data_IF_498639281664
#
_entry.id   IF_498639281664
#
_cell.length_a   1.000
_cell.length_b   1.000
_cell.length_c   1.000
_cell.angle_alpha   90.00
_cell.angle_beta   90.00
_cell.angle_gamma   90.00
#
_symmetry.space_group_name_H-M   'P 1'
#
loop_
_entity.id
_entity.type
_entity.pdbx_description
1 polymer ?
#
# COMPACT_ATOMS: atom_id res chain seq x y z
N UNK A 1 -6.78 -7.51 28.41
CA UNK A 1 -7.93 -6.55 27.69
C UNK A 1 -7.85 -5.53 27.53
N UNK A 2 -7.65 -4.45 26.63
CA UNK A 2 -7.18 -3.49 26.54
C UNK A 2 -8.60 -2.45 26.39
N UNK A 3 -8.25 -1.36 26.58
CA UNK A 3 -9.09 0.10 26.20
C UNK A 3 -9.32 -0.01 25.15
N UNK A 4 -8.75 -1.06 24.28
CA UNK A 4 -9.16 -0.27 22.67
C UNK A 4 -10.54 -0.91 22.01
N UNK A 5 -10.81 -2.81 23.27
CA UNK A 5 -12.52 -3.05 22.96
C UNK A 5 -13.42 -2.54 23.66
N UNK A 6 -13.07 -2.40 24.95
CA UNK A 6 -13.80 -0.64 25.57
C UNK A 6 -14.23 0.40 24.75
N UNK A 7 -13.40 0.53 23.55
CA UNK A 7 -14.09 1.31 22.37
C UNK A 7 -15.02 0.82 21.37
N UNK A 8 -14.77 -0.44 21.49
CA UNK A 8 -15.91 -1.25 20.24
C UNK A 8 -17.40 -1.28 20.61
N UNK A 9 -17.26 -1.60 22.34
CA UNK A 9 -18.31 -1.71 22.72
C UNK A 9 -19.03 -0.86 23.34
N UNK A 10 -18.84 0.26 23.67
CA UNK A 10 -19.41 1.06 24.39
C UNK A 10 -19.67 2.09 23.40
N UNK A 11 -19.64 2.05 22.66
CA UNK A 11 -20.25 3.89 21.80
C UNK A 11 -20.95 3.96 20.97
N UNK A 12 -21.50 2.60 20.09
CA UNK A 12 -22.36 3.03 18.62
C UNK A 12 -23.53 3.15 18.76
N UNK A 13 -24.24 2.08 20.09
CA UNK A 13 -25.36 2.31 20.37
C UNK A 13 -26.48 3.50 20.65
N UNK A 14 -24.75 4.02 21.61
CA UNK A 14 -25.71 5.10 22.46
C UNK A 14 -25.66 6.45 21.36
N UNK A 15 -25.06 5.99 20.43
CA UNK A 15 -24.65 7.56 19.30
C UNK A 15 -25.59 7.63 18.13
N UNK A 16 -26.55 6.08 17.96
CA UNK A 16 -26.95 6.32 16.97
C UNK A 16 -26.67 5.87 15.53
N UNK A 17 -25.04 5.26 15.13
CA UNK A 17 -24.37 5.11 13.86
C UNK A 17 -25.21 3.48 13.61
N UNK A 18 -25.45 2.78 14.67
CA UNK A 18 -26.05 1.74 14.29
C UNK A 18 -26.33 1.93 12.76
N UNK A 19 -27.35 2.72 12.76
CA UNK A 19 -28.38 2.79 11.33
C UNK A 19 -27.82 3.25 10.11
N UNK A 20 -26.02 4.01 10.27
CA UNK A 20 -24.99 3.95 8.65
C UNK A 20 -24.85 2.58 8.25
N UNK A 21 -25.45 2.10 7.01
CA UNK A 21 -25.23 0.55 6.73
C UNK A 21 -23.96 0.99 5.67
N UNK A 22 -22.94 1.39 6.21
CA UNK A 22 -21.32 1.16 5.74
C UNK A 22 -20.74 0.43 5.93
N UNK A 23 -19.81 -0.51 5.75
CA UNK A 23 -19.25 -2.15 5.83
C UNK A 23 -17.77 -1.30 6.94
N UNK A 24 -17.65 -0.05 7.32
CA UNK A 24 -16.60 0.41 8.06
C UNK A 24 -17.40 0.79 9.53
N UNK A 25 -16.17 0.69 10.18
CA UNK A 25 -16.62 0.47 12.03
C UNK A 25 -16.67 2.55 12.33
N UNK A 26 -17.18 2.68 13.29
CA UNK A 26 -18.08 4.02 12.78
C UNK A 26 -16.31 5.13 13.21
N UNK A 27 -15.22 4.83 13.58
CA UNK A 27 -14.55 5.66 13.03
C UNK A 27 -14.17 5.73 11.92
N UNK A 28 -14.23 4.60 11.10
CA UNK A 28 -13.71 5.11 9.77
C UNK A 28 -14.62 5.52 8.75
N UNK A 29 -15.95 5.45 9.39
CA UNK A 29 -17.04 6.22 8.73
C UNK A 29 -16.87 8.04 8.62
N UNK A 30 -16.69 8.31 10.02
CA UNK A 30 -16.21 9.69 10.01
C UNK A 30 -14.79 10.01 9.25
N UNK A 31 -13.51 8.69 9.23
CA UNK A 31 -12.82 9.69 8.99
C UNK A 31 -12.39 9.16 7.23
N UNK A 32 -13.82 8.79 6.24
CA UNK A 32 -14.31 8.45 5.48
C UNK A 32 -15.12 9.73 4.71
N UNK A 33 -15.59 10.22 5.42
CA UNK A 33 -16.18 11.65 4.86
C UNK A 33 -15.27 12.22 4.10
N UNK A 34 -15.72 12.75 3.44
CA UNK A 34 -15.26 14.00 1.96
C UNK A 34 -14.71 15.24 3.41
N UNK A 35 -13.45 15.79 2.92
CA UNK A 35 -13.09 16.81 4.07
C UNK A 35 -13.45 17.93 3.83
N UNK A 36 -14.23 18.14 2.47
CA UNK A 36 -14.97 19.49 2.14
C UNK A 36 -16.76 19.56 2.89
N UNK A 37 -17.07 17.77 3.68
CA UNK A 37 -18.60 18.06 4.07
C UNK A 37 -18.24 18.66 4.96
N UNK A 38 -19.40 19.77 5.57
CA UNK A 38 -19.26 20.61 6.65
C UNK A 38 -19.94 20.05 7.66
N UNK A 39 -19.09 19.48 8.65
CA UNK A 39 -19.51 18.61 9.73
C UNK A 39 -20.69 19.31 10.42
N UNK A 40 -20.33 20.94 10.54
CA UNK A 40 -21.42 21.60 11.60
C UNK A 40 -22.70 21.96 11.01
N UNK A 41 -23.35 21.66 9.99
CA UNK A 41 -24.44 21.34 8.96
C UNK A 41 -24.78 20.34 8.75
N UNK A 42 -24.32 19.81 8.52
CA UNK A 42 -25.13 18.57 8.29
C UNK A 42 -25.25 17.11 8.60
N UNK A 43 -24.62 16.73 9.86
CA UNK A 43 -24.82 15.20 10.79
C UNK A 43 -24.41 15.76 12.39
N UNK A 44 -26.00 15.39 12.61
CA UNK A 44 -25.84 15.61 13.90
C UNK A 44 -25.54 14.76 14.97
N UNK A 45 -24.74 13.75 13.78
CA UNK A 45 -24.42 12.28 15.24
C UNK A 45 -22.42 12.39 14.65
N UNK A 46 -21.94 12.75 13.73
CA UNK A 46 -20.93 13.24 13.60
C UNK A 46 -20.60 14.61 14.68
N UNK A 47 -21.49 15.12 15.00
CA UNK A 47 -21.06 16.18 15.52
C UNK A 47 -21.50 15.88 17.21
N UNK A 48 -21.98 15.18 17.63
CA UNK A 48 -22.20 14.45 18.14
C UNK A 48 -20.96 13.44 19.16
N UNK A 49 -20.53 12.84 18.34
CA UNK A 49 -19.35 12.31 18.04
C UNK A 49 -17.95 13.18 18.54
N UNK A 50 -18.11 14.42 17.66
CA UNK A 50 -16.93 15.61 18.11
C UNK A 50 -16.90 16.50 19.40
N UNK A 51 -18.29 16.12 19.90
CA UNK A 51 -17.97 16.49 20.89
C UNK A 51 -18.16 15.64 22.25
N UNK A 52 -18.12 14.25 21.99
CA UNK A 52 -18.27 13.50 23.14
C UNK A 52 -17.12 13.00 23.42
N UNK A 53 -16.23 13.37 22.09
CA UNK A 53 -14.45 13.09 22.35
C UNK A 53 -13.41 14.16 22.20
N UNK A 54 -12.71 14.53 23.12
CA UNK A 54 -11.63 15.01 22.69
C UNK A 54 -10.50 14.88 21.89
N UNK A 55 -10.42 13.33 21.34
CA UNK A 55 -9.72 12.52 20.66
C UNK A 55 -10.34 12.75 19.05
N UNK A 56 -11.27 12.57 19.33
CA UNK A 56 -11.99 12.75 18.05
C UNK A 56 -11.96 14.23 17.50
N UNK A 57 -12.22 15.02 17.99
CA UNK A 57 -12.10 16.79 17.78
C UNK A 57 -10.77 16.73 17.53
N UNK A 58 -9.69 16.36 18.37
CA UNK A 58 -8.11 16.37 18.01
C UNK A 58 -7.71 15.95 16.44
N UNK A 59 -8.83 14.84 16.29
CA UNK A 59 -8.24 14.01 14.88
C UNK A 59 -8.78 14.70 13.73
N UNK A 60 -9.99 15.24 14.05
CA UNK A 60 -10.93 16.28 13.10
C UNK A 60 -9.61 17.35 12.80
N UNK A 61 -9.44 17.76 13.32
CA UNK A 61 -8.35 19.35 13.53
C UNK A 61 -6.70 19.09 12.79
N UNK A 62 -6.55 17.77 13.15
CA UNK A 62 -5.23 17.22 12.79
C UNK A 62 -5.64 17.32 10.53
N UNK A 63 -6.43 16.19 10.89
CA UNK A 63 -7.01 15.49 9.39
C UNK A 63 -7.05 17.21 8.87
N UNK A 64 -7.97 17.95 8.85
CA UNK A 64 -8.66 19.51 8.48
C UNK A 64 -7.46 20.33 8.12
N UNK A 65 -5.74 20.58 9.07
CA UNK A 65 -4.84 20.63 9.03
C UNK A 65 -3.95 20.30 7.64
N UNK A 66 -4.22 18.98 7.72
CA UNK A 66 -3.17 18.22 6.54
C UNK A 66 -3.98 18.62 5.15
N UNK A 67 -5.17 18.93 5.29
CA UNK A 67 -5.06 19.08 3.76
C UNK A 67 -4.93 19.70 2.29
N UNK A 68 -3.89 21.41 3.11
CA UNK A 68 -3.29 22.09 2.40
C UNK A 68 -2.43 21.98 1.61
N UNK A 69 -1.76 20.36 2.59
CA UNK A 69 -0.96 19.76 2.34
C UNK A 69 -0.48 18.78 1.47
N UNK A 70 -1.53 18.08 1.38
CA UNK A 70 -2.29 16.89 0.38
C UNK A 70 -2.37 17.40 -0.66
N UNK A 71 -2.93 18.58 -0.96
CA UNK A 71 -3.25 19.54 -2.00
C UNK A 71 -2.14 19.64 -2.94
N UNK A 72 -1.22 20.36 -2.13
CA UNK A 72 0.46 20.95 -2.53
C UNK A 72 0.83 19.33 -3.19
N UNK A 73 0.76 18.39 -2.13
CA UNK A 73 1.48 17.22 -2.58
C UNK A 73 1.07 16.65 -3.99
N UNK A 74 -0.24 16.02 -4.07
CA UNK A 74 -0.80 16.22 -5.19
C UNK A 74 -1.16 16.95 -6.83
N UNK A 75 -0.89 18.60 -6.52
CA UNK A 75 -0.53 19.41 -7.22
C UNK A 75 0.75 19.64 -8.03
N UNK A 76 2.28 19.35 -7.02
CA UNK A 76 3.49 18.77 -7.77
C UNK A 76 3.32 17.38 -8.22
N UNK A 77 3.17 16.66 -7.44
CA UNK A 77 3.33 15.44 -8.28
C UNK A 77 5.16 14.59 -7.41
N UNK A 78 5.42 13.56 -8.44
CA UNK A 78 7.22 13.25 -8.85
C UNK A 78 7.18 12.91 -9.94
N UNK A 79 8.41 13.20 -10.13
CA UNK A 79 9.26 13.46 -11.23
C UNK A 79 9.39 12.06 -11.86
N UNK A 80 9.30 10.96 -12.53
CA UNK A 80 10.16 9.57 -13.15
C UNK A 80 11.04 10.17 -14.21
N UNK A 81 11.98 9.91 -14.19
CA UNK A 81 12.90 10.22 -14.97
C UNK A 81 12.97 9.36 -16.30
N UNK A 82 13.24 10.25 -17.64
CA UNK A 82 13.06 8.81 -18.74
C UNK A 82 13.70 7.93 -19.20
N UNK A 83 14.90 7.86 -18.30
CA UNK A 83 15.57 6.47 -18.21
C UNK A 83 14.85 5.04 -17.53
N UNK A 84 13.93 5.25 -16.65
CA UNK A 84 13.15 4.43 -16.36
C UNK A 84 12.50 3.62 -17.50
N UNK A 85 11.78 4.04 -18.37
CA UNK A 85 11.15 3.44 -19.41
C UNK A 85 12.07 3.24 -20.79
N UNK A 86 13.47 4.17 -20.27
CA UNK A 86 14.00 4.01 -21.78
C UNK A 86 14.78 2.45 -21.36
N UNK A 87 15.83 2.47 -20.19
CA UNK A 87 16.56 1.61 -19.60
C UNK A 87 16.30 0.68 -18.61
N UNK A 88 15.18 0.35 -17.79
CA UNK A 88 14.51 -0.50 -17.26
C UNK A 88 13.69 -1.22 -17.36
N UNK A 89 12.33 -0.36 -17.88
CA UNK A 89 11.45 -1.98 -18.29
C UNK A 89 11.83 -2.45 -19.10
N UNK A 90 12.52 -2.34 -20.40
CA UNK A 90 12.97 -3.31 -21.09
C UNK A 90 13.64 -4.22 -21.09
N UNK A 91 14.13 -4.21 -19.93
CA UNK A 91 14.83 -5.25 -18.93
C UNK A 91 13.89 -6.33 -18.41
N UNK A 92 13.07 -5.63 -17.25
CA UNK A 92 11.93 -6.05 -16.82
C UNK A 92 10.67 -6.87 -17.91
N UNK A 93 10.67 -6.74 -18.94
CA UNK A 93 10.03 -6.96 -19.89
C UNK A 93 10.88 -8.36 -20.79
N UNK A 94 12.20 -8.25 -20.90
CA UNK A 94 12.63 -9.51 -21.19
C UNK A 94 13.16 -10.36 -19.82
N UNK A 95 13.04 -10.23 -18.63
CA UNK A 95 13.19 -10.94 -18.01
C UNK A 95 11.68 -11.83 -18.23
N UNK A 96 10.45 -11.11 -18.44
CA UNK A 96 9.29 -11.91 -18.21
C UNK A 96 8.82 -13.10 -19.43
N UNK A 97 9.82 -12.17 -20.98
CA UNK A 97 9.65 -13.01 -21.80
C UNK A 97 10.71 -14.42 -21.91
N UNK A 98 11.49 -14.32 -20.91
CA UNK A 98 12.21 -15.71 -20.32
C UNK A 98 11.64 -16.30 -19.58
N UNK A 99 10.77 -15.55 -18.59
CA UNK A 99 9.95 -16.69 -17.73
C UNK A 99 8.69 -16.99 -18.86
N UNK A 100 8.52 -16.27 -19.47
CA UNK A 100 6.90 -16.99 -20.61
C UNK A 100 7.22 -17.87 -21.30
N UNK A 101 8.90 -18.03 -21.55
CA UNK A 101 9.84 -18.79 -22.10
C UNK A 101 9.69 -20.75 -21.36
N UNK A 102 10.38 -20.39 -20.28
CA UNK A 102 10.40 -21.67 -19.31
C UNK A 102 8.82 -22.17 -19.60
N UNK A 103 7.64 -21.32 -18.90
CA UNK A 103 6.79 -22.11 -18.86
C UNK A 103 6.08 -22.68 -20.04
N UNK A 104 6.49 -22.35 -21.39
CA UNK A 104 5.91 -22.65 -22.91
C UNK A 104 6.31 -23.93 -22.83
N UNK A 105 7.72 -24.25 -22.49
CA UNK A 105 7.98 -26.06 -21.96
C UNK A 105 7.01 -26.95 -21.41
N UNK A 106 6.52 -26.17 -20.60
CA UNK A 106 5.14 -27.24 -20.09
C UNK A 106 4.00 -27.46 -20.94
N UNK A 107 4.16 -26.53 -22.11
CA UNK A 107 2.88 -26.90 -23.42
C UNK A 107 2.01 -25.39 -22.77
N UNK A 108 2.49 -24.49 -21.46
CA UNK A 108 1.24 -23.85 -21.14
C UNK A 108 0.45 -22.35 -21.58
N UNK A 109 1.39 -22.03 -22.35
CA UNK A 109 1.39 -20.83 -23.21
C UNK A 109 0.96 -21.02 -24.61
N UNK A 110 -0.01 -20.03 -25.21
CA UNK A 110 -0.47 -19.78 -26.39
C UNK A 110 -0.36 -18.44 -26.50
N UNK A 111 0.36 -17.86 -27.79
CA UNK A 111 1.26 -16.77 -28.38
C UNK A 111 1.79 -16.11 -27.00
N UNK A 112 1.80 -14.98 -26.37
CA UNK A 112 2.63 -14.55 -25.40
C UNK A 112 1.78 -14.82 -23.81
N UNK A 113 0.90 -15.66 -23.97
CA UNK A 113 -0.34 -15.62 -22.89
C UNK A 113 -0.19 -16.65 -22.28
N UNK A 114 -0.06 -17.00 -20.98
CA UNK A 114 -0.18 -17.96 -20.25
C UNK A 114 -1.84 -18.69 -20.43
N UNK A 115 -2.28 -19.95 -20.74
CA UNK A 115 -3.81 -20.26 -20.49
C UNK A 115 -3.85 -20.62 -19.15
N UNK A 116 -4.75 -20.20 -18.82
CA UNK A 116 -5.50 -21.37 -17.53
C UNK A 116 -5.39 -22.29 -17.14
N UNK A 117 -6.60 -22.51 -18.49
CA UNK A 117 -7.34 -23.90 -18.82
C UNK A 117 -5.92 -24.85 -18.48
N UNK A 118 -5.29 -24.83 -19.52
CA UNK A 118 -3.94 -25.92 -19.53
C UNK A 118 -2.86 -25.75 -17.92
N UNK A 119 -3.10 -24.23 -17.24
CA UNK A 119 -2.08 -25.11 -16.11
C UNK A 119 -3.23 -25.48 -15.24
N UNK A 120 -4.45 -25.40 -14.84
CA UNK A 120 -5.27 -26.54 -14.49
C UNK A 120 -5.58 -27.59 -14.67
N UNK A 121 -5.18 -28.15 -16.19
CA UNK A 121 -5.00 -29.21 -16.72
C UNK A 121 -3.58 -29.87 -16.15
N UNK A 122 -2.85 -29.13 -16.35
CA UNK A 122 -1.38 -29.99 -15.67
C UNK A 122 -1.32 -30.59 -14.51
N UNK A 123 -2.03 -29.39 -13.70
CA UNK A 123 -1.72 -29.77 -11.78
C UNK A 123 -2.48 -30.83 -11.92
N UNK A 124 -4.02 -31.30 -12.31
CA UNK A 124 -4.80 -32.16 -12.36
C UNK A 124 -4.14 -33.86 -13.15
N UNK A 125 -3.18 -33.67 -14.33
CA UNK A 125 -2.49 -34.82 -14.85
C UNK A 125 -1.51 -35.29 -13.97
N UNK A 126 -1.16 -33.99 -13.08
CA UNK A 126 0.08 -34.67 -12.33
C UNK A 126 0.10 -34.94 -11.15
N UNK A 127 -1.12 -34.78 -10.68
CA UNK A 127 -1.41 -35.49 -9.02
C UNK A 127 -0.98 -34.21 -8.16
N UNK A 128 -1.46 -32.74 -8.86
CA UNK A 128 -0.77 -31.75 -8.42
C UNK A 128 -1.75 -30.56 -7.63
N UNK A 129 -1.57 -30.10 -6.44
CA UNK A 129 -2.71 -29.20 -5.75
C UNK A 129 -3.21 -28.16 -6.52
N UNK A 130 -4.38 -27.64 -6.79
CA UNK A 130 -4.55 -26.52 -7.91
C UNK A 130 -4.52 -25.23 -6.92
N UNK A 131 -3.45 -24.15 -8.08
CA UNK A 131 -2.96 -23.01 -7.52
C UNK A 131 -3.26 -21.71 -8.55
N UNK A 132 -4.63 -21.04 -7.97
CA UNK A 132 -5.10 -20.04 -8.92
C UNK A 132 -4.79 -19.06 -8.41
N UNK A 133 -4.10 -18.35 -6.99
CA UNK A 133 -3.53 -17.28 -6.72
C UNK A 133 -1.98 -17.32 -6.41
N UNK A 134 -1.69 -15.97 -5.91
CA UNK A 134 -0.04 -16.42 -5.56
C UNK A 134 -0.10 -16.62 -4.01
N UNK A 135 -0.88 -16.94 -3.29
CA UNK A 135 -0.73 -17.66 -2.00
C UNK A 135 -0.56 -18.91 -2.34
N UNK A 136 -1.53 -19.46 -2.94
CA UNK A 136 -1.15 -21.10 -3.00
C UNK A 136 0.14 -21.27 -4.17
N UNK A 137 0.17 -20.67 -4.68
CA UNK A 137 1.63 -20.74 -5.79
C UNK A 137 2.98 -20.54 -4.83
N UNK A 138 2.70 -19.60 -3.50
CA UNK A 138 3.80 -19.90 -2.46
C UNK A 138 3.59 -21.17 -1.46
N UNK A 139 2.68 -21.42 -1.86
CA UNK A 139 2.47 -22.57 -0.28
C UNK A 139 2.83 -23.57 -1.44
N UNK A 140 2.38 -24.04 -2.49
CA UNK A 140 3.34 -24.84 -3.14
C UNK A 140 3.85 -25.24 -3.68
N UNK A 141 4.99 -24.00 -3.59
CA UNK A 141 6.24 -23.95 -4.43
C UNK A 141 7.30 -25.03 -4.10
N UNK A 142 7.02 -25.83 -3.45
CA UNK A 142 8.39 -26.85 -3.05
C UNK A 142 8.04 -28.21 -4.22
N UNK A 143 6.58 -28.25 -4.25
CA UNK A 143 6.14 -29.51 -4.88
C UNK A 143 6.68 -29.47 -6.09
N UNK A 144 6.53 -28.97 -6.90
CA UNK A 144 6.84 -28.46 -8.62
C UNK A 144 7.56 -27.06 -9.16
N UNK A 145 8.61 -27.14 -9.80
CA UNK A 145 8.71 -25.61 -10.32
C UNK A 145 8.03 -24.85 -11.18
N UNK A 146 7.26 -24.92 -11.83
CA UNK A 146 6.09 -24.60 -12.22
C UNK A 146 5.16 -23.82 -11.60
N UNK A 147 5.15 -24.01 -9.95
CA UNK A 147 4.70 -23.20 -9.05
C UNK A 147 5.27 -21.81 -9.05
N UNK A 148 6.49 -22.17 -8.97
CA UNK A 148 7.65 -20.83 -8.87
C UNK A 148 7.45 -19.97 -10.25
N UNK A 149 7.71 -20.73 -11.33
CA UNK A 149 7.45 -19.56 -12.48
C UNK A 149 6.13 -19.13 -12.58
N UNK A 150 4.87 -19.59 -12.22
CA UNK A 150 4.03 -18.76 -12.18
C UNK A 150 3.98 -17.55 -11.58
N UNK A 151 4.58 -17.94 -10.48
CA UNK A 151 4.82 -16.87 -9.27
C UNK A 151 5.68 -15.88 -9.74
N UNK A 152 6.84 -16.08 -9.85
CA UNK A 152 7.25 -15.27 -10.94
C UNK A 152 6.78 -14.66 -11.97
N UNK A 153 6.23 -15.15 -13.11
CA UNK A 153 5.47 -14.33 -13.66
C UNK A 153 4.32 -13.41 -13.66
N UNK A 154 3.05 -13.72 -12.34
CA UNK A 154 2.39 -13.21 -11.37
C UNK A 154 2.97 -11.79 -11.54
N UNK A 155 3.92 -12.02 -10.54
CA UNK A 155 4.95 -10.95 -9.70
C UNK A 155 5.54 -9.53 -11.15
N UNK A 156 5.82 -10.52 -12.34
CA UNK A 156 6.68 -9.59 -13.12
C UNK A 156 5.94 -8.56 -13.98
N UNK A 157 4.55 -9.33 -14.33
CA UNK A 157 3.38 -8.82 -15.17
C UNK A 157 3.14 -7.90 -14.29
N UNK A 158 2.78 -7.82 -12.50
CA UNK A 158 1.85 -7.08 -11.89
C UNK A 158 2.91 -5.44 -12.03
N UNK A 159 4.43 -6.20 -11.97
CA UNK A 159 5.33 -4.77 -11.76
C UNK A 159 5.36 -4.18 -12.86
N UNK A 160 5.37 -4.72 -14.17
CA UNK A 160 5.07 -3.82 -15.27
C UNK A 160 3.92 -3.27 -15.66
N UNK A 161 2.81 -4.25 -15.60
CA UNK A 161 1.48 -3.62 -15.45
C UNK A 161 1.70 -2.43 -14.55
N UNK A 162 1.86 -2.54 -13.52
CA UNK A 162 1.89 -0.82 -12.49
C UNK A 162 3.03 0.19 -12.49
N UNK A 163 4.34 -0.36 -12.99
CA UNK A 163 4.87 -0.07 -13.32
C UNK A 163 5.73 0.61 -14.17
N UNK A 164 4.98 0.40 -15.67
CA UNK A 164 5.16 0.62 -16.47
C UNK A 164 3.79 1.25 -17.26
N UNK A 165 3.32 0.42 -17.42
CA UNK A 165 1.92 0.99 -18.40
C UNK A 165 0.99 1.74 -18.14
N UNK A 166 0.55 1.54 -16.29
CA UNK A 166 -0.23 2.83 -15.88
C UNK A 166 0.48 3.91 -15.08
N UNK A 167 2.02 3.69 -15.20
CA UNK A 167 2.42 5.46 -15.12
C UNK A 167 2.35 6.06 -16.36
N UNK A 168 2.72 5.33 -17.23
CA UNK A 168 2.53 5.78 -18.74
C UNK A 168 0.88 6.51 -18.95
N UNK A 169 0.45 5.87 -18.66
CA UNK A 169 -1.18 6.08 -18.80
C UNK A 169 -1.76 7.50 -18.08
N UNK A 170 -1.25 7.59 -16.67
CA UNK A 170 -1.88 8.84 -16.10
C UNK A 170 -0.40 9.78 -15.70
N UNK A 171 0.63 9.75 -16.38
CA UNK A 171 1.01 10.26 -16.20
C UNK A 171 1.17 11.39 -17.28
N UNK A 172 2.17 12.73 -16.44
CA UNK A 172 2.14 13.90 -17.37
C UNK A 172 3.77 14.09 -18.20
N UNK A 173 3.70 14.20 -19.62
CA UNK A 173 5.22 14.18 -20.50
C UNK A 173 5.57 15.47 -19.65
N UNK A 174 6.90 15.65 -19.58
CA UNK A 174 7.50 17.41 -19.33
C UNK A 174 8.95 17.13 -19.90
N UNK A 175 9.63 18.08 -19.93
CA UNK A 175 10.90 18.16 -20.19
C UNK A 175 12.31 17.27 -19.36
N UNK A 176 11.79 17.33 -18.44
CA UNK A 176 12.35 16.51 -17.81
C UNK A 176 12.29 14.85 -17.18
N UNK A 177 11.18 14.61 -17.88
CA UNK A 177 10.76 13.34 -17.50
C UNK A 177 8.91 13.05 -17.41
N UNK A 178 8.60 12.30 -16.80
CA UNK A 178 6.91 11.84 -16.55
C UNK A 178 6.74 12.41 -15.25
N UNK A 179 5.67 13.33 -14.77
CA UNK A 179 5.24 14.02 -13.68
C UNK A 179 4.17 12.82 -13.62
N UNK A 180 3.98 12.17 -12.31
CA UNK A 180 2.77 11.17 -12.18
C UNK A 180 2.51 11.62 -10.53
N UNK A 181 1.03 12.16 -10.61
CA UNK A 181 0.37 12.52 -9.82
C UNK A 181 -0.43 11.25 -8.73
N UNK A 182 -0.80 11.97 -7.37
CA UNK A 182 -1.08 10.43 -6.84
C UNK A 182 -2.40 11.73 -5.80
N UNK A 183 -3.93 10.93 -5.86
CA UNK A 183 -4.87 10.77 -5.55
C UNK A 183 -4.47 10.21 -3.68
N UNK A 184 -3.88 11.77 -3.02
CA UNK A 184 -3.98 11.15 -1.58
C UNK A 184 -4.98 11.20 -0.56
N UNK A 185 -5.10 9.96 0.06
CA UNK A 185 -6.03 10.13 1.12
C UNK A 185 -5.01 9.55 2.69
N UNK A 186 -5.74 10.69 3.66
CA UNK A 186 -4.98 10.53 4.85
C UNK A 186 -6.47 9.58 5.50
N UNK A 187 -5.67 8.52 6.63
CA UNK A 187 -6.48 7.86 7.37
C UNK A 187 -7.74 6.95 6.48
N UNK A 188 -7.60 6.74 5.24
CA UNK A 188 -7.65 5.89 4.37
C UNK A 188 -7.69 4.12 4.82
N UNK A 189 -6.65 3.99 5.76
CA UNK A 189 -6.59 2.65 5.94
C UNK A 189 -6.93 2.49 7.64
N UNK A 190 -7.08 0.87 7.76
CA UNK A 190 -7.92 0.65 9.08
C UNK A 190 -6.82 0.99 10.07
N UNK A 191 -5.54 1.41 9.66
CA UNK A 191 -4.35 1.71 10.97
C UNK A 191 -4.13 3.38 10.64
N UNK A 192 -4.70 3.72 9.99
CA UNK A 192 -4.75 5.24 9.81
C UNK A 192 -3.78 5.78 8.90
N UNK A 193 -3.18 4.98 8.62
CA UNK A 193 -1.83 5.33 7.60
C UNK A 193 -2.45 6.28 6.05
N UNK A 194 -1.47 7.18 5.59
CA UNK A 194 -1.88 8.06 4.56
C UNK A 194 -2.50 6.89 3.38
N UNK A 195 -2.41 7.10 2.02
CA UNK A 195 -3.31 5.90 1.24
C UNK A 195 -3.10 7.18 -0.16
N UNK A 196 -2.52 6.46 -1.64
CA UNK A 196 -2.90 7.06 -2.45
C UNK A 196 -3.13 5.92 -3.18
N UNK A 197 -4.12 6.52 -3.99
CA UNK A 197 -5.21 5.92 -4.92
C UNK A 197 -4.92 5.40 -5.84
N UNK A 198 -5.40 4.87 -7.21
CA UNK A 198 -4.78 4.70 -8.80
C UNK A 198 -3.51 4.39 -8.16
N UNK A 199 -2.57 5.33 -8.44
CA UNK A 199 -0.97 4.76 -8.12
C UNK A 199 -0.48 4.46 -6.96
N UNK A 200 -0.04 3.28 -6.61
CA UNK A 200 -0.05 3.43 -4.89
C UNK A 200 1.50 4.12 -4.23
N UNK A 201 1.68 5.25 -4.74
CA UNK A 201 2.89 5.65 -4.53
C UNK A 201 3.44 5.72 -2.90
N UNK A 202 2.54 5.09 -1.97
CA UNK A 202 3.09 4.83 -0.90
C UNK A 202 3.97 3.60 -0.44
N UNK A 203 3.92 2.93 -1.64
CA UNK A 203 4.71 1.95 -1.93
C UNK A 203 5.92 1.56 -3.60
N UNK A 204 5.81 2.30 -3.85
CA UNK A 204 7.46 2.64 -4.67
C UNK A 204 8.17 1.66 -4.62
N UNK A 205 8.42 0.79 -5.70
CA UNK A 205 9.66 -0.08 -5.51
C UNK A 205 11.00 0.18 -5.36
N UNK A 206 11.76 -0.11 -4.91
CA UNK A 206 13.06 0.16 -4.70
C UNK A 206 13.92 0.56 -6.18
N UNK A 207 13.78 -0.40 -7.04
CA UNK A 207 14.37 0.05 -8.30
C UNK A 207 13.90 1.23 -8.88
N UNK A 208 12.30 1.46 -8.94
CA UNK A 208 11.76 3.10 -9.35
C UNK A 208 12.43 4.01 -8.49
N UNK A 209 12.60 3.71 -7.13
CA UNK A 209 13.04 5.14 -6.29
C UNK A 209 14.48 5.73 -6.73
N UNK A 210 14.99 4.77 -7.32
CA UNK A 210 16.53 5.83 -7.94
C UNK A 210 16.17 6.22 -8.96
N UNK A 211 15.14 6.21 -9.54
CA UNK A 211 14.81 7.23 -10.94
C UNK A 211 13.81 8.42 -10.37
N UNK A 212 13.06 8.65 -9.36
CA UNK A 212 12.63 9.77 -8.64
C UNK A 212 13.65 10.75 -8.90
N UNK A 213 13.43 11.73 -9.63
CA UNK A 213 14.23 12.83 -10.05
C UNK A 213 13.84 14.24 -9.03
N UNK A 214 14.38 14.86 -8.86
CA UNK A 214 14.10 16.53 -8.81
C UNK A 214 14.08 17.73 -9.70
N UNK A 215 13.20 18.40 -9.97
CA UNK A 215 13.35 19.19 -11.03
C UNK A 215 13.87 20.38 -10.14
N UNK A 216 13.92 21.80 -11.05
CA UNK A 216 14.82 23.31 -10.84
C UNK A 216 15.34 23.44 -9.73
N UNK A 217 16.72 22.29 -9.75
CA UNK A 217 17.91 22.73 -8.77
C UNK A 217 17.94 21.77 -7.39
N UNK A 218 16.35 21.36 -7.15
CA UNK A 218 16.02 20.52 -5.84
C UNK A 218 16.62 19.75 -5.68
N UNK A 219 17.11 19.53 -3.84
CA UNK A 219 17.41 17.87 -3.78
C UNK A 219 15.80 16.65 -3.48
N UNK A 220 15.64 16.28 -3.49
CA UNK A 220 15.04 15.25 -2.72
C UNK A 220 15.62 14.61 -1.57
N UNK A 221 14.89 15.42 -0.31
CA UNK A 221 15.71 14.63 0.98
C UNK A 221 14.44 13.63 1.49
N UNK A 222 14.89 12.45 1.92
CA UNK A 222 14.08 11.11 2.45
C UNK A 222 14.18 11.40 3.85
N UNK A 223 13.24 11.57 4.53
CA UNK A 223 13.18 11.42 6.22
C UNK A 223 11.90 10.69 6.46
N UNK A 224 12.56 9.83 7.53
CA UNK A 224 11.79 8.94 8.11
C UNK A 224 12.34 8.57 9.36
N UNK A 225 11.02 8.11 10.54
CA UNK A 225 11.21 8.27 11.67
C UNK A 225 11.72 6.60 12.03
N UNK A 226 12.63 6.57 12.99
CA UNK A 226 13.35 5.09 13.11
C UNK A 226 12.62 4.34 14.27
N UNK A 227 11.96 3.76 13.95
CA UNK A 227 10.84 2.39 14.74
C UNK A 227 9.41 3.03 15.04
N UNK A 228 9.38 4.31 14.44
CA UNK A 228 7.99 4.90 15.57
C UNK A 228 7.11 3.90 15.92
N UNK A 229 6.58 3.37 15.28
CA UNK A 229 5.45 2.11 15.84
C UNK A 229 6.12 1.82 17.21
N UNK A 230 6.94 0.93 17.07
CA UNK A 230 7.60 -0.27 18.35
C UNK A 230 7.95 1.20 19.44
N UNK A 231 8.48 1.95 19.19
CA UNK A 231 8.83 3.50 20.23
C UNK A 231 8.13 3.15 20.94
N UNK A 232 6.24 3.62 20.07
CA UNK A 232 5.51 3.84 20.57
C UNK A 232 4.76 2.62 21.34
N UNK A 233 4.76 2.04 20.85
CA UNK A 233 4.67 0.22 21.34
C UNK A 233 5.09 0.17 23.27
N UNK A 234 6.51 0.52 23.21
CA UNK A 234 7.32 0.75 24.24
C UNK A 234 7.09 1.59 25.30
N UNK A 235 6.92 2.99 24.70
CA UNK A 235 6.20 3.87 25.99
C UNK A 235 4.92 3.57 25.90
N UNK A 236 4.41 2.86 25.39
CA UNK A 236 3.25 2.61 25.82
C UNK A 236 2.41 1.54 26.65
N UNK A 237 3.36 0.46 26.57
CA UNK A 237 3.37 -0.75 27.29
C UNK A 237 4.38 -0.85 28.55
N UNK A 238 4.97 0.33 28.88
CA UNK A 238 6.13 0.87 29.60
C UNK A 238 7.10 -0.53 30.19
N UNK A 239 7.57 -1.21 29.01
CA UNK A 239 8.44 -2.23 28.40
C UNK A 239 9.78 -1.40 28.70
N UNK A 240 10.55 -1.63 29.63
CA UNK A 240 11.73 -1.18 30.19
C UNK A 240 12.60 -1.62 29.23
N UNK A 241 13.03 -2.95 29.05
CA UNK A 241 13.66 -3.56 27.82
C UNK A 241 13.47 -3.21 26.23
N UNK A 242 12.71 -2.93 25.73
CA UNK A 242 12.13 -1.90 24.31
C UNK A 242 13.40 -0.58 25.03
N UNK A 243 12.77 -0.02 25.60
CA UNK A 243 13.05 1.16 25.90
C UNK A 243 14.97 1.49 25.92
N UNK A 244 14.98 0.30 26.57
CA UNK A 244 16.62 0.18 26.99
C UNK A 244 17.23 -0.01 25.91
N UNK A 245 16.94 -0.79 24.72
CA UNK A 245 17.15 -1.24 23.58
C UNK A 245 17.12 -0.59 22.42
N UNK A 246 16.11 0.65 22.50
CA UNK A 246 16.41 2.06 21.82
C UNK A 246 17.19 3.21 22.49
N UNK A 247 18.10 3.21 23.68
CA UNK A 247 18.84 4.08 24.25
C UNK A 247 20.03 3.44 23.93
N UNK A 248 20.42 2.08 23.99
CA UNK A 248 21.83 1.95 22.84
C UNK A 248 21.61 1.47 21.68
N UNK A 249 20.69 1.98 21.04
CA UNK A 249 20.98 2.02 19.81
C UNK A 249 21.33 0.76 18.83
N UNK A 250 20.64 -0.50 19.48
CA UNK A 250 20.73 -1.67 18.58
C UNK A 250 19.88 -2.13 18.04
N UNK A 251 19.45 -3.18 17.10
CA UNK A 251 18.88 -3.25 16.05
C UNK A 251 17.37 -4.36 16.72
N UNK A 252 16.42 -4.14 16.78
CA UNK A 252 15.48 -4.51 17.41
C UNK A 252 15.11 -5.89 16.80
N UNK A 253 14.92 -5.57 15.91
CA UNK A 253 14.77 -6.53 14.44
C UNK A 253 15.65 -7.76 14.58
N UNK A 254 16.85 -7.48 14.86
CA UNK A 254 17.78 -8.68 15.65
C UNK A 254 17.49 -8.68 16.32
N UNK A 255 17.59 -8.44 17.70
CA UNK A 255 17.09 -8.89 19.19
C UNK A 255 15.84 -9.77 19.35
N UNK A 256 14.80 -9.78 18.47
CA UNK A 256 13.66 -10.51 18.25
C UNK A 256 13.40 -11.48 17.68
N UNK A 257 14.51 -11.80 16.89
CA UNK A 257 14.06 -12.72 15.49
C UNK A 257 14.83 -13.82 16.37
N UNK A 258 15.45 -14.00 17.02
CA UNK A 258 16.36 -14.84 18.08
C UNK A 258 15.61 -15.14 18.71
#
# INVERSE_FOLDING_TARGET
MTHFQQYHDVGVDQYGLSDIDLPYSPLQKILLLPLNYDFESRDPNVRRLLQASSIFSSLYDLEKSIQPLLSTIESRGLVVSERWFRDVLPKKQDELDRTIEEISKYGLVEGNLINASKVTDFFIRNDLPAANNNEKLQMYRSLHPLYELLLKHNKQQQFLKQWGDKLLAEGSRTKSGLVIKGNWRSFSSYSGRMFCRELPLTSLPRDLKDFIISTDEKLILSLDFNNAELRFLAFYSNCTRLLEQFETGEDIHFLTGT
#
